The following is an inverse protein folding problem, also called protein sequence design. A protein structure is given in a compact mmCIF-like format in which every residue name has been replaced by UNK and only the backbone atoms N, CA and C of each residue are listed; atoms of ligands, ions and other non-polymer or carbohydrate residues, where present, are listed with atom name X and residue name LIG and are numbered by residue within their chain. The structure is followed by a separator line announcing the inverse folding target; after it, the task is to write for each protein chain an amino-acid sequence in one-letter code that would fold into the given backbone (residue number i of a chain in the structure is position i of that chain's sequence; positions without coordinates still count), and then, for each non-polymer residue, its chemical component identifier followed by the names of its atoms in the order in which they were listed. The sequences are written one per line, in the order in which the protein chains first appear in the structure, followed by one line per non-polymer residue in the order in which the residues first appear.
data_IF_910501138514
#
_entry.id   IF_910501138514
#
_cell.length_a   1.000
_cell.length_b   1.000
_cell.length_c   1.000
_cell.angle_alpha   90.00
_cell.angle_beta   90.00
_cell.angle_gamma   90.00
#
_symmetry.space_group_name_H-M   'P 1'
#
loop_
_entity.id
_entity.type
_entity.pdbx_description
1 polymer ?
#
# COMPACT_ATOMS: atom_id res chain seq x y z
N UNK A 1 -4.75 -41.56 1.25
CA UNK A 1 -4.15 -40.82 1.78
C UNK A 1 -3.08 -39.74 1.05
N UNK A 2 -3.45 -40.43 -0.74
CA UNK A 2 -2.33 -39.08 -1.60
C UNK A 2 -3.12 -38.04 -1.47
N UNK A 3 -4.52 -37.83 -1.56
CA UNK A 3 -5.39 -36.61 -1.54
C UNK A 3 -5.34 -35.49 -0.20
N UNK A 4 -4.62 -35.76 1.35
CA UNK A 4 -4.38 -35.34 2.32
C UNK A 4 -3.44 -34.33 2.51
N UNK A 5 -2.33 -35.03 1.32
CA UNK A 5 -1.07 -33.79 1.59
C UNK A 5 -0.98 -32.53 0.45
N UNK A 6 -2.13 -32.47 -0.23
CA UNK A 6 -2.23 -31.81 -1.51
C UNK A 6 -2.54 -30.05 -0.94
N UNK A 7 -1.31 -29.43 -0.83
CA UNK A 7 -2.00 -27.90 -0.89
C UNK A 7 -3.36 -27.60 -1.46
N UNK A 8 -3.33 -27.78 -2.27
CA UNK A 8 -4.75 -27.61 -3.25
C UNK A 8 -5.66 -27.94 -2.65
N UNK A 9 -7.00 -27.86 -2.57
CA UNK A 9 -8.16 -27.48 -2.44
C UNK A 9 -8.96 -28.68 -3.06
N UNK A 10 -9.62 -30.14 -2.98
CA UNK A 10 -9.86 -30.49 -3.82
C UNK A 10 -11.38 -31.17 -3.04
N UNK A 11 -12.47 -31.06 -3.82
CA UNK A 11 -13.68 -31.37 -3.94
C UNK A 11 -14.26 -32.60 -4.69
N UNK A 12 -14.93 -33.72 -4.39
CA UNK A 12 -15.19 -34.85 -5.05
C UNK A 12 -16.82 -34.73 -4.86
N UNK A 13 -17.40 -34.94 -5.92
CA UNK A 13 -18.80 -34.81 -6.39
C UNK A 13 -19.55 -36.17 -6.90
N UNK A 14 -20.82 -36.84 -6.80
CA UNK A 14 -21.59 -37.66 -7.17
C UNK A 14 -22.00 -36.80 -8.80
N UNK A 15 -22.94 -37.56 -9.43
CA UNK A 15 -23.66 -37.15 -10.41
C UNK A 15 -24.70 -36.07 -10.21
N UNK A 16 -24.98 -35.75 -8.98
CA UNK A 16 -26.37 -34.86 -8.81
C UNK A 16 -25.84 -33.86 -8.34
N UNK A 17 -24.57 -33.70 -8.50
CA UNK A 17 -23.55 -32.58 -7.29
C UNK A 17 -23.23 -32.48 -6.02
N UNK A 18 -23.74 -33.37 -5.54
CA UNK A 18 -23.87 -34.01 -4.14
C UNK A 18 -22.36 -34.17 -3.35
N UNK A 19 -21.67 -33.21 -2.48
CA UNK A 19 -20.20 -33.53 -2.01
C UNK A 19 -20.48 -34.80 -1.40
N UNK A 20 -19.34 -35.65 -1.74
CA UNK A 20 -18.91 -37.16 -1.38
C UNK A 20 -17.22 -37.17 -0.78
N UNK A 21 -16.40 -35.91 -0.59
CA UNK A 21 -14.97 -36.38 -0.34
C UNK A 21 -14.95 -34.85 -0.05
N UNK A 22 -14.16 -34.16 1.07
CA UNK A 22 -13.34 -33.30 0.83
C UNK A 22 -11.81 -32.87 1.37
N UNK A 23 -10.43 -32.60 0.83
CA UNK A 23 -9.57 -32.78 1.46
C UNK A 23 -9.02 -32.06 2.74
N UNK A 24 -7.88 -31.51 3.49
CA UNK A 24 -7.51 -31.10 4.22
C UNK A 24 -7.24 -29.58 3.61
N UNK A 25 -6.88 -29.63 2.38
CA UNK A 25 -6.16 -28.60 1.38
C UNK A 25 -7.78 -27.89 1.57
N UNK A 26 -8.31 -28.18 1.14
CA UNK A 26 -10.25 -27.11 0.86
C UNK A 26 -10.42 -26.80 2.31
N UNK A 27 -10.87 -27.55 3.19
CA UNK A 27 -10.84 -27.03 4.56
C UNK A 27 -9.97 -26.09 5.02
N UNK A 28 -8.59 -25.69 4.88
CA UNK A 28 -7.37 -24.71 4.96
C UNK A 28 -7.59 -23.40 3.97
N UNK A 29 -8.01 -23.93 3.17
CA UNK A 29 -8.16 -22.41 1.48
C UNK A 29 -9.53 -22.00 1.59
N UNK A 30 -10.54 -22.48 1.89
CA UNK A 30 -12.00 -22.07 2.54
C UNK A 30 -12.23 -21.23 3.51
N UNK A 31 -11.75 -21.93 4.56
CA UNK A 31 -11.65 -21.81 6.20
C UNK A 31 -13.35 -21.79 6.56
N UNK A 32 -13.42 -23.23 6.61
CA UNK A 32 -15.05 -23.11 6.66
C UNK A 32 -15.45 -24.40 6.81
N UNK A 33 -16.09 -25.56 7.49
CA UNK A 33 -16.34 -26.67 7.83
C UNK A 33 -17.36 -27.34 6.57
N UNK A 34 -16.83 -27.64 5.77
CA UNK A 34 -16.93 -28.36 4.95
C UNK A 34 -17.29 -30.08 5.06
N UNK A 35 -16.48 -30.65 5.93
CA UNK A 35 -17.22 -31.53 6.54
C UNK A 35 -18.31 -32.12 6.57
N UNK A 36 -19.01 -31.24 7.65
CA UNK A 36 -20.69 -30.79 7.40
C UNK A 36 -21.25 -30.52 6.20
N UNK A 37 -20.21 -30.22 5.11
CA UNK A 37 -21.25 -30.39 3.58
C UNK A 37 -21.15 -31.56 2.93
N UNK A 38 -20.51 -32.73 3.81
CA UNK A 38 -20.77 -34.54 3.50
C UNK A 38 -22.15 -34.73 2.88
N UNK A 39 -22.45 -34.91 1.80
CA UNK A 39 -24.23 -35.61 1.46
C UNK A 39 -24.87 -34.47 1.39
N UNK A 40 -24.31 -33.09 1.03
CA UNK A 40 -25.19 -32.27 0.91
C UNK A 40 -25.17 -31.51 -0.77
N UNK A 41 -25.80 -31.18 -1.51
CA UNK A 41 -25.86 -30.90 -2.91
C UNK A 41 -25.45 -29.44 -3.02
N UNK A 42 -24.60 -29.02 -4.16
CA UNK A 42 -24.06 -27.97 -4.22
C UNK A 42 -24.99 -26.60 -4.05
N UNK A 43 -26.56 -26.80 -4.25
CA UNK A 43 -26.74 -26.05 -3.78
C UNK A 43 -27.98 -25.60 -2.65
N UNK A 44 -27.54 -25.96 -1.95
CA UNK A 44 -27.98 -26.27 -0.59
C UNK A 44 -26.94 -25.56 0.33
N UNK A 45 -25.76 -25.01 -0.13
CA UNK A 45 -24.77 -24.14 0.14
C UNK A 45 -24.91 -23.34 1.11
N UNK A 46 -25.35 -23.24 2.69
CA UNK A 46 -25.67 -21.84 2.96
C UNK A 46 -24.44 -20.58 2.97
N UNK A 47 -23.48 -21.06 2.69
CA UNK A 47 -22.55 -20.03 3.28
C UNK A 47 -21.56 -20.03 1.77
N UNK A 48 -21.20 -20.76 0.98
CA UNK A 48 -20.36 -21.04 -0.37
C UNK A 48 -21.18 -21.25 -1.51
N UNK A 49 -22.59 -20.61 -1.29
CA UNK A 49 -23.35 -20.05 -2.46
C UNK A 49 -22.81 -19.84 -3.87
N UNK A 50 -21.79 -19.21 -3.68
CA UNK A 50 -20.68 -18.36 -4.87
C UNK A 50 -19.80 -19.11 -5.97
N UNK A 51 -19.53 -20.18 -4.59
CA UNK A 51 -18.38 -21.50 -5.27
C UNK A 51 -19.45 -22.73 -6.08
N UNK A 52 -20.34 -22.96 -5.08
CA UNK A 52 -21.34 -23.68 -5.81
C UNK A 52 -22.25 -23.71 -6.91
N UNK A 53 -22.78 -22.93 -7.25
CA UNK A 53 -23.12 -21.86 -8.07
C UNK A 53 -22.08 -22.02 -9.53
N UNK A 54 -21.17 -21.22 -9.32
CA UNK A 54 -19.74 -21.07 -9.97
C UNK A 54 -19.12 -22.66 -10.66
N UNK A 55 -19.28 -23.53 -10.00
CA UNK A 55 -19.12 -25.33 -9.94
C UNK A 55 -20.02 -25.35 -11.06
N UNK A 56 -21.12 -25.50 -10.43
CA UNK A 56 -22.23 -26.20 -11.42
C UNK A 56 -22.20 -25.38 -12.53
N UNK A 57 -22.55 -24.08 -13.17
CA UNK A 57 -22.36 -23.55 -14.36
C UNK A 57 -21.07 -23.53 -15.55
N UNK A 58 -19.96 -24.27 -14.31
CA UNK A 58 -18.78 -24.57 -15.14
C UNK A 58 -19.19 -25.88 -15.74
N UNK A 59 -19.25 -26.25 -15.13
CA UNK A 59 -19.26 -27.85 -15.73
C UNK A 59 -20.79 -28.05 -16.80
N UNK A 60 -22.04 -27.09 -16.37
CA UNK A 60 -22.79 -27.23 -17.89
C UNK A 60 -22.60 -26.72 -19.03
N UNK A 61 -21.58 -25.17 -18.77
CA UNK A 61 -21.08 -24.86 -19.86
C UNK A 61 -19.87 -25.66 -20.78
N UNK A 62 -19.27 -26.38 -19.84
CA UNK A 62 -17.72 -27.46 -20.54
C UNK A 62 -18.31 -28.00 -21.89
N UNK A 63 -17.66 -27.72 -22.45
CA UNK A 63 -18.20 -28.95 -23.92
C UNK A 63 -17.68 -30.47 -24.02
N UNK A 64 -15.72 -29.72 -23.13
CA UNK A 64 -15.20 -30.73 -22.77
C UNK A 64 -15.54 -31.73 -21.73
N UNK A 65 -14.87 -32.34 -21.23
CA UNK A 65 -14.48 -33.14 -19.83
C UNK A 65 -14.33 -32.58 -18.63
N UNK A 66 -13.66 -31.61 -19.11
CA UNK A 66 -12.53 -30.75 -18.33
C UNK A 66 -12.74 -29.27 -18.34
N UNK A 67 -13.00 -28.30 -16.95
CA UNK A 67 -12.72 -27.10 -17.61
C UNK A 67 -11.95 -26.23 -16.78
N UNK A 68 -11.54 -25.43 -16.70
CA UNK A 68 -10.68 -24.11 -15.68
C UNK A 68 -11.59 -22.29 -15.74
N UNK A 69 -11.71 -22.20 -14.44
CA UNK A 69 -12.27 -21.05 -14.56
C UNK A 69 -11.72 -20.56 -13.26
N UNK A 70 -12.00 -18.92 -13.01
CA UNK A 70 -11.41 -17.95 -11.53
C UNK A 70 -13.11 -17.82 -10.99
N UNK A 71 -12.47 -17.63 -9.84
CA UNK A 71 -13.61 -16.93 -8.67
C UNK A 71 -13.24 -16.11 -7.83
N UNK A 72 -13.36 -14.91 -7.87
CA UNK A 72 -13.22 -14.15 -7.21
C UNK A 72 -14.74 -13.90 -5.90
N UNK A 73 -14.23 -14.14 -4.90
CA UNK A 73 -15.29 -14.25 -3.52
C UNK A 73 -14.85 -13.51 -2.01
N UNK A 74 -15.68 -13.63 -1.45
CA UNK A 74 -15.10 -12.91 0.03
C UNK A 74 -15.01 -14.14 1.21
N UNK A 75 -14.14 -14.53 1.81
CA UNK A 75 -13.77 -15.22 2.91
C UNK A 75 -14.74 -14.87 3.91
N UNK A 76 -14.72 -15.63 4.87
CA UNK A 76 -15.85 -15.57 6.02
C UNK A 76 -15.85 -14.02 6.78
N UNK A 77 -14.41 -13.72 6.79
CA UNK A 77 -13.70 -12.99 7.94
C UNK A 77 -13.53 -11.41 6.77
N UNK A 78 -14.43 -11.36 5.70
CA UNK A 78 -14.54 -10.16 4.91
C UNK A 78 -13.49 -9.95 3.64
N UNK A 79 -12.52 -11.03 3.62
CA UNK A 79 -11.06 -10.33 2.49
C UNK A 79 -11.67 -10.69 1.42
N UNK A 80 -11.10 -10.69 1.01
CA UNK A 80 -11.09 -10.65 -0.71
C UNK A 80 -10.41 -12.24 -0.97
N UNK A 81 -10.99 -12.88 -1.97
CA UNK A 81 -10.59 -14.35 -2.17
C UNK A 81 -10.43 -14.77 -3.77
N UNK A 82 -9.54 -15.37 -4.13
CA UNK A 82 -9.08 -15.56 -5.46
C UNK A 82 -8.69 -16.92 -5.64
N UNK A 83 -10.12 -17.74 -6.09
CA UNK A 83 -9.72 -19.17 -6.14
C UNK A 83 -9.20 -19.21 -7.78
N UNK A 84 -8.09 -20.36 -8.29
CA UNK A 84 -8.35 -21.01 -9.66
C UNK A 84 -8.74 -22.34 -9.34
N UNK A 85 -10.13 -22.82 -10.24
CA UNK A 85 -10.99 -23.73 -10.42
C UNK A 85 -10.54 -24.66 -11.29
N UNK A 86 -10.42 -25.97 -11.51
CA UNK A 86 -10.29 -26.60 -12.26
C UNK A 86 -10.99 -27.99 -11.60
N UNK A 87 -12.28 -28.36 -12.82
CA UNK A 87 -13.16 -29.49 -12.54
C UNK A 87 -12.89 -30.28 -13.88
N UNK A 88 -13.02 -31.72 -13.21
CA UNK A 88 -13.02 -32.84 -14.66
C UNK A 88 -14.22 -33.95 -14.00
N UNK A 89 -14.93 -34.50 -15.02
CA UNK A 89 -15.74 -35.51 -15.25
C UNK A 89 -15.38 -36.66 -14.40
N UNK A 90 -15.13 -37.67 -13.54
CA UNK A 90 -14.92 -38.68 -13.75
C UNK A 90 -15.43 -40.19 -14.34
N UNK A 91 -14.46 -41.21 -15.23
CA UNK A 91 -15.19 -41.61 -16.15
C UNK A 91 -15.97 -43.08 -15.08
N UNK A 92 -16.80 -43.37 -16.63
CA UNK A 92 -17.98 -44.16 -15.29
C UNK A 92 -17.33 -45.87 -14.61
N UNK A 93 -16.10 -45.93 -15.41
CA UNK A 93 -15.50 -47.17 -14.50
C UNK A 93 -14.80 -46.90 -12.99
N UNK A 94 -14.61 -45.93 -12.87
CA UNK A 94 -14.49 -44.95 -11.23
C UNK A 94 -15.78 -44.60 -10.90
N UNK A 95 -16.79 -45.19 -11.12
CA UNK A 95 -18.43 -44.79 -10.28
C UNK A 95 -18.83 -43.62 -10.68
N UNK A 96 -18.18 -42.90 -11.63
CA UNK A 96 -18.88 -41.70 -12.03
C UNK A 96 -18.63 -40.69 -11.09
N UNK A 97 -18.51 -39.29 -11.58
CA UNK A 97 -18.74 -37.87 -10.88
C UNK A 97 -18.38 -36.79 -11.00
N UNK A 98 -18.09 -36.05 -10.07
CA UNK A 98 -16.88 -34.81 -10.94
C UNK A 98 -15.98 -34.76 -9.64
N UNK A 99 -14.40 -34.31 -10.17
CA UNK A 99 -13.56 -33.76 -9.59
C UNK A 99 -13.44 -32.30 -9.41
N UNK A 100 -13.37 -31.37 -8.53
CA UNK A 100 -12.83 -29.93 -8.45
C UNK A 100 -12.16 -29.86 -7.78
N UNK A 101 -10.85 -29.45 -8.27
CA UNK A 101 -9.31 -28.72 -8.20
C UNK A 101 -9.58 -27.55 -7.86
N UNK A 102 -9.15 -26.96 -6.62
CA UNK A 102 -8.58 -25.48 -6.74
C UNK A 102 -7.61 -25.04 -5.74
N UNK A 103 -6.95 -23.84 -6.01
CA UNK A 103 -5.66 -23.37 -5.53
C UNK A 103 -6.49 -22.14 -4.90
N UNK A 104 -5.39 -20.77 -4.20
CA UNK A 104 -5.42 -20.11 -3.62
C UNK A 104 -4.41 -19.02 -4.27
N UNK A 105 -5.33 -18.23 -5.57
CA UNK A 105 -4.21 -17.34 -6.40
C UNK A 105 -3.96 -15.94 -5.90
N UNK A 106 -4.79 -15.55 -4.58
CA UNK A 106 -4.84 -14.05 -4.58
C UNK A 106 -4.10 -13.63 -4.35
N UNK A 107 -3.16 -14.45 -3.50
CA UNK A 107 -1.45 -13.06 -3.74
C UNK A 107 -0.99 -12.92 -4.78
N UNK A 108 -1.19 -13.99 -5.48
CA UNK A 108 -0.21 -14.21 -6.91
C UNK A 108 -1.10 -13.11 -7.79
N UNK A 109 -2.49 -12.91 -7.99
CA UNK A 109 -3.28 -12.06 -8.62
C UNK A 109 -3.35 -10.48 -8.26
N UNK A 110 -2.79 -10.46 -7.17
CA UNK A 110 -2.41 -9.01 -6.50
C UNK A 110 -1.28 -8.90 -7.29
N UNK A 111 0.06 -9.65 -6.79
CA UNK A 111 1.27 -9.08 -7.29
C UNK A 111 0.98 -8.94 -8.78
N UNK A 112 0.60 -9.77 -9.87
CA UNK A 112 0.65 -9.33 -10.96
C UNK A 112 -0.09 -8.19 -11.17
N UNK A 113 -1.51 -7.65 -10.42
CA UNK A 113 -2.11 -6.86 -10.93
C UNK A 113 -1.02 -5.21 -10.31
N UNK A 114 -0.63 -5.59 -9.11
CA UNK A 114 0.82 -4.67 -8.28
C UNK A 114 2.03 -4.31 -9.60
N UNK A 115 2.27 -5.57 -10.36
CA UNK A 115 3.47 -5.49 -11.26
C UNK A 115 3.36 -4.69 -12.30
N UNK A 116 1.82 -4.88 -12.98
CA UNK A 116 1.31 -4.49 -14.44
C UNK A 116 0.78 -3.17 -14.01
N UNK A 117 0.55 -2.63 -13.14
CA UNK A 117 0.22 -1.41 -12.44
C UNK A 117 1.68 -0.43 -12.17
N UNK A 118 2.63 -1.41 -11.64
CA UNK A 118 3.73 -0.43 -11.58
C UNK A 118 4.78 -0.12 -13.37
N UNK A 119 4.47 -0.71 -13.87
CA UNK A 119 5.20 -0.56 -15.09
C UNK A 119 4.20 0.57 -15.94
N UNK A 120 2.77 0.21 -15.65
CA UNK A 120 2.21 1.36 -16.38
C UNK A 120 2.78 2.78 -15.92
N UNK A 121 2.55 2.64 -14.37
CA UNK A 121 2.67 4.32 -13.37
C UNK A 121 4.14 5.22 -13.57
N UNK A 122 5.08 3.97 -14.11
CA UNK A 122 7.11 4.11 -14.38
C UNK A 122 6.70 4.89 -15.60
N UNK A 123 5.76 4.48 -16.63
CA UNK A 123 5.61 4.39 -18.30
C UNK A 123 5.15 6.23 -18.16
N UNK A 124 3.98 6.23 -17.54
CA UNK A 124 3.01 7.11 -17.39
C UNK A 124 3.63 8.44 -17.10
N UNK A 125 4.78 8.16 -15.77
CA UNK A 125 5.40 9.33 -15.46
C UNK A 125 6.46 9.72 -15.96
N UNK A 126 7.66 8.85 -16.85
CA UNK A 126 8.30 9.39 -17.79
C UNK A 126 7.37 10.22 -19.04
N UNK A 127 6.53 9.55 -19.77
CA UNK A 127 5.85 10.14 -20.81
C UNK A 127 5.02 11.82 -20.54
N UNK A 128 4.55 12.10 -19.09
CA UNK A 128 4.32 13.60 -18.50
C UNK A 128 5.34 14.05 -18.15
N UNK A 129 6.35 13.39 -17.70
CA UNK A 129 7.26 14.28 -17.55
C UNK A 129 8.09 15.07 -18.82
N UNK A 130 8.00 14.34 -19.79
CA UNK A 130 8.68 14.64 -20.96
C UNK A 130 8.34 15.98 -21.55
N UNK A 131 7.24 16.30 -21.68
CA UNK A 131 6.22 17.51 -22.28
C UNK A 131 6.32 19.00 -21.11
N UNK A 132 6.77 18.46 -19.41
CA UNK A 132 6.66 19.14 -18.41
C UNK A 132 7.64 20.25 -18.64
N UNK A 133 9.04 19.54 -18.92
CA UNK A 133 10.72 20.10 -19.20
C UNK A 133 11.08 21.13 -20.29
N UNK A 134 10.35 20.92 -21.67
CA UNK A 134 9.93 22.05 -22.74
C UNK A 134 9.52 23.14 -22.15
N UNK A 135 7.73 23.30 -21.71
CA UNK A 135 6.94 23.98 -21.04
C UNK A 135 7.97 25.16 -20.23
N UNK A 136 8.30 24.44 -18.96
CA UNK A 136 9.15 24.99 -18.32
C UNK A 136 10.68 25.89 -18.83
N UNK A 137 11.04 25.10 -19.82
CA UNK A 137 12.29 26.24 -20.38
C UNK A 137 11.42 26.81 -20.94
N UNK A 138 10.42 27.11 -22.10
CA UNK A 138 9.84 27.79 -22.85
C UNK A 138 9.51 29.10 -22.02
N UNK A 139 9.24 29.05 -21.09
CA UNK A 139 8.43 29.95 -19.86
C UNK A 139 9.43 30.69 -19.40
N UNK A 140 10.45 29.85 -19.02
CA UNK A 140 11.79 30.71 -18.28
C UNK A 140 12.41 31.82 -19.94
N UNK A 141 12.70 30.94 -20.70
CA UNK A 141 13.43 31.44 -22.15
C UNK A 141 12.39 32.76 -22.43
N UNK A 142 11.26 33.03 -22.31
CA UNK A 142 10.01 33.81 -22.54
C UNK A 142 10.40 35.17 -21.49
N UNK A 143 10.29 34.70 -20.53
CA UNK A 143 10.66 35.74 -19.63
C UNK A 143 12.13 36.36 -19.14
N UNK A 144 13.01 35.64 -19.47
CA UNK A 144 14.72 36.41 -20.21
C UNK A 144 14.75 37.17 -21.07
N UNK A 145 13.69 36.65 -22.50
CA UNK A 145 14.22 37.54 -23.35
C UNK A 145 13.41 38.84 -23.83
N UNK A 146 11.75 38.83 -23.39
CA UNK A 146 10.95 39.85 -23.51
C UNK A 146 11.07 40.84 -22.26
N UNK A 147 11.51 40.10 -21.30
CA UNK A 147 11.02 41.15 -20.12
C UNK A 147 11.97 43.05 -20.28
N UNK A 148 13.06 42.50 -20.75
CA UNK A 148 13.91 43.43 -21.09
C UNK A 148 13.41 44.69 -22.23
N UNK A 149 12.79 43.99 -22.91
CA UNK A 149 11.77 44.66 -24.45
C UNK A 149 10.68 45.45 -23.80
N UNK A 150 10.15 45.09 -23.50
CA UNK A 150 8.49 45.84 -22.74
C UNK A 150 8.76 46.57 -21.60
N UNK A 151 7.79 47.58 -21.77
CA UNK A 151 7.92 49.16 -20.59
C UNK A 151 7.58 47.82 -18.98
N UNK A 152 7.47 48.50 -17.70
CA UNK A 152 7.72 48.43 -16.82
C UNK A 152 6.19 47.72 -16.43
N UNK A 153 5.22 47.69 -16.76
CA UNK A 153 3.62 47.19 -16.76
C UNK A 153 3.79 46.17 -17.51
N UNK A 154 4.08 45.95 -18.40
CA UNK A 154 4.13 44.67 -19.87
C UNK A 154 5.49 43.62 -18.96
N UNK A 155 6.07 44.27 -18.84
CA UNK A 155 7.65 43.61 -17.77
C UNK A 155 7.03 42.64 -16.57
N UNK A 156 6.32 43.42 -15.74
CA UNK A 156 5.75 42.81 -14.50
C UNK A 156 4.37 41.80 -14.29
N UNK A 157 3.81 42.44 -15.89
CA UNK A 157 2.51 41.22 -16.45
C UNK A 157 3.22 39.99 -16.93
N UNK A 158 4.22 39.87 -17.80
CA UNK A 158 5.09 38.80 -18.15
C UNK A 158 5.83 37.90 -16.79
N UNK A 159 6.64 38.45 -15.83
CA UNK A 159 7.05 37.88 -15.03
C UNK A 159 6.10 36.94 -13.75
N UNK A 160 5.04 37.10 -14.46
CA UNK A 160 3.68 36.59 -12.83
C UNK A 160 3.82 35.59 -14.13
N UNK A 161 3.25 35.79 -15.25
CA UNK A 161 2.54 34.59 -15.77
C UNK A 161 3.36 33.36 -16.32
N UNK A 162 4.61 34.11 -16.54
CA UNK A 162 5.78 33.15 -16.68
C UNK A 162 5.98 32.25 -14.85
N UNK A 163 5.72 33.10 -14.21
CA UNK A 163 6.10 32.29 -13.10
C UNK A 163 4.98 31.58 -12.33
N UNK A 164 3.44 32.01 -12.72
CA UNK A 164 2.79 31.05 -12.55
C UNK A 164 2.58 29.71 -13.28
N UNK A 165 3.36 29.81 -14.54
CA UNK A 165 3.26 28.40 -15.43
C UNK A 165 4.45 27.87 -14.58
N UNK A 166 5.70 28.55 -14.30
CA UNK A 166 6.60 27.53 -14.06
C UNK A 166 6.30 26.70 -12.36
N UNK A 167 5.41 27.76 -11.51
CA UNK A 167 4.64 26.92 -10.40
C UNK A 167 4.12 25.68 -11.05
N UNK A 168 3.09 26.46 -11.99
CA UNK A 168 2.55 24.82 -12.06
C UNK A 168 2.90 23.30 -12.78
N UNK A 169 3.73 23.90 -13.37
CA UNK A 169 4.77 22.74 -14.32
C UNK A 169 5.22 22.53 -13.08
N UNK A 170 6.09 23.07 -11.70
CA UNK A 170 6.42 22.06 -10.85
C UNK A 170 5.91 21.64 -10.01
N UNK A 171 4.56 22.25 -9.61
CA UNK A 171 3.40 21.43 -8.94
C UNK A 171 2.97 19.65 -9.59
N UNK A 172 2.90 20.16 -11.19
CA UNK A 172 2.77 18.72 -11.99
C UNK A 172 3.96 17.64 -11.89
N UNK A 173 5.21 17.83 -12.02
CA UNK A 173 6.48 17.53 -11.39
C UNK A 173 6.53 16.92 -10.24
N UNK A 174 5.72 17.31 -9.29
CA UNK A 174 5.81 16.69 -7.67
C UNK A 174 4.66 15.57 -7.96
N UNK A 175 3.69 16.03 -8.57
CA UNK A 175 2.41 15.02 -8.49
C UNK A 175 2.58 13.78 -9.45
N UNK A 176 3.60 13.83 -10.51
CA UNK A 176 4.03 13.01 -11.23
C UNK A 176 4.93 11.62 -10.50
N UNK A 177 5.88 12.88 -9.66
CA UNK A 177 7.03 11.93 -9.28
C UNK A 177 6.61 11.43 -7.57
N UNK A 178 5.18 11.50 -7.28
CA UNK A 178 4.53 10.69 -5.81
C UNK A 178 4.20 9.78 -5.98
N UNK A 179 3.20 9.82 -7.68
CA UNK A 179 2.71 9.28 -8.51
C UNK A 179 3.42 7.67 -9.04
N UNK A 180 4.48 8.02 -9.15
CA UNK A 180 5.86 7.10 -9.68
C UNK A 180 6.56 6.11 -8.38
N UNK A 181 6.40 7.15 -7.50
CA UNK A 181 7.36 6.62 -6.09
C UNK A 181 5.89 5.77 -5.19
N UNK A 182 4.54 6.37 -5.28
CA UNK A 182 3.78 5.34 -5.24
C UNK A 182 3.31 3.50 -5.97
N UNK A 183 3.91 3.81 -7.02
CA UNK A 183 3.66 2.73 -8.15
C UNK A 183 4.71 2.18 -7.83
N UNK A 184 6.17 2.80 -7.50
CA UNK A 184 7.24 1.75 -7.02
C UNK A 184 6.90 0.91 -6.07
N UNK A 185 7.52 -0.58 -6.49
CA UNK A 185 6.98 -1.82 -5.65
C UNK A 185 8.75 -1.44 -4.74
N UNK A 186 9.25 -1.10 -3.71
CA UNK A 186 10.25 -1.05 -2.84
C UNK A 186 10.71 -2.36 -2.89
N UNK A 187 11.75 -3.49 -3.96
CA UNK A 187 12.49 -4.08 -3.85
C UNK A 187 13.60 -3.58 -2.63
N UNK A 188 12.92 -2.86 -1.39
CA UNK A 188 13.92 -2.90 -0.60
C UNK A 188 14.93 -3.90 -0.31
N UNK A 189 16.46 -3.35 -0.32
CA UNK A 189 17.41 -4.23 0.69
C UNK A 189 17.12 -3.72 2.08
N UNK A 190 16.31 -5.09 2.62
CA UNK A 190 16.35 -5.21 4.69
C UNK A 190 17.64 -5.87 4.63
N UNK A 191 17.76 -4.51 5.29
CA UNK A 191 19.18 -4.80 6.26
C UNK A 191 19.37 -4.39 7.95
N UNK A 192 20.28 -5.16 8.62
CA UNK A 192 20.22 -4.14 9.90
C UNK A 192 20.45 -2.89 9.97
N UNK A 193 19.76 -2.56 11.04
CA UNK A 193 19.87 -0.21 10.57
C UNK A 193 19.34 -0.27 12.00
N UNK A 194 19.93 1.14 12.56
CA UNK A 194 19.36 1.69 13.44
C UNK A 194 18.29 2.83 13.14
N UNK A 195 17.24 2.65 13.71
CA UNK A 195 16.28 3.84 13.36
C UNK A 195 16.92 5.39 13.89
N UNK A 196 17.21 5.48 14.51
CA UNK A 196 17.53 6.80 15.63
C UNK A 196 18.69 7.50 14.27
N UNK A 197 20.02 6.50 13.88
CA UNK A 197 20.64 6.84 12.90
C UNK A 197 20.50 7.31 11.42
N UNK A 198 19.32 6.71 10.87
CA UNK A 198 18.39 6.93 10.07
C UNK A 198 17.18 8.95 10.30
N UNK A 199 17.06 8.78 11.27
CA UNK A 199 16.33 10.01 11.76
C UNK A 199 16.86 11.19 11.71
N UNK A 200 18.45 10.56 12.16
CA UNK A 200 19.03 11.80 12.37
C UNK A 200 19.87 12.32 11.38
N UNK A 201 20.15 11.44 10.14
CA UNK A 201 20.42 11.35 9.00
C UNK A 201 19.29 12.59 8.42
N UNK A 202 18.21 12.19 8.31
CA UNK A 202 16.69 12.99 7.71
C UNK A 202 16.57 14.15 8.37
N UNK A 203 17.49 14.73 9.86
CA UNK A 203 17.13 15.58 10.83
C UNK A 203 18.13 16.88 10.27
N UNK A 204 19.36 16.29 9.57
CA UNK A 204 20.50 17.31 8.77
C UNK A 204 19.68 18.20 7.59
N UNK A 205 18.86 17.57 7.31
CA UNK A 205 18.18 18.47 6.30
C UNK A 205 17.32 19.95 6.51
N UNK A 206 17.33 19.40 7.71
CA UNK A 206 15.93 20.54 8.82
C UNK A 206 16.70 21.13 9.55
N UNK A 207 17.68 21.01 9.68
CA UNK A 207 18.82 21.80 10.81
C UNK A 207 18.82 23.15 10.80
N UNK A 208 18.17 23.44 9.64
CA UNK A 208 18.42 25.64 9.60
C UNK A 208 16.53 25.79 9.89
N UNK A 209 15.87 24.80 9.94
CA UNK A 209 14.33 24.76 10.54
C UNK A 209 14.30 24.61 12.01
N UNK A 210 14.28 25.81 12.27
CA UNK A 210 13.99 26.17 13.88
C UNK A 210 12.63 25.71 14.42
N UNK A 211 11.86 25.27 13.79
CA UNK A 211 10.87 24.71 14.12
C UNK A 211 10.39 23.12 14.54
N UNK A 212 11.39 22.26 13.96
CA UNK A 212 11.90 20.97 13.61
C UNK A 212 12.87 20.39 15.18
N UNK A 213 11.98 19.82 16.14
CA UNK A 213 13.06 19.35 17.10
C UNK A 213 12.64 17.84 17.35
N UNK A 214 14.35 17.70 17.77
CA UNK A 214 14.49 15.66 18.45
C UNK A 214 14.18 15.35 19.57
N UNK A 215 13.73 14.11 19.34
CA UNK A 215 13.24 13.63 20.86
C UNK A 215 13.27 12.38 20.95
N UNK A 216 14.77 11.67 20.50
CA UNK A 216 14.96 10.12 20.34
C UNK A 216 15.11 9.49 21.51
N UNK A 217 15.05 8.13 21.16
CA UNK A 217 15.26 7.35 22.13
C UNK A 217 17.02 7.16 22.74
N UNK A 218 17.49 7.35 23.68
CA UNK A 218 18.46 7.58 24.24
C UNK A 218 19.21 6.11 23.92
N UNK A 219 18.68 4.85 23.74
CA UNK A 219 19.32 3.68 23.39
C UNK A 219 19.30 3.73 21.54
N UNK A 220 20.30 2.97 21.34
CA UNK A 220 19.94 2.44 19.79
C UNK A 220 18.58 1.34 19.67
N UNK A 221 17.75 1.45 18.62
CA UNK A 221 16.50 0.94 17.82
C UNK A 221 17.11 0.09 16.64
N UNK A 222 17.32 -1.17 16.85
CA UNK A 222 17.92 -1.78 15.66
C UNK A 222 16.88 -2.30 15.34
N UNK A 223 16.77 -2.48 14.01
CA UNK A 223 15.68 -2.64 12.88
C UNK A 223 16.35 -3.94 11.77
N UNK A 224 15.43 -4.14 10.80
CA UNK A 224 15.51 -4.63 10.06
C UNK A 224 14.78 -3.92 8.85
N UNK A 225 15.56 -3.31 7.85
CA UNK A 225 14.48 -2.21 7.27
C UNK A 225 15.83 -1.98 5.78
N UNK A 226 14.89 -1.28 4.85
CA UNK A 226 15.72 -0.35 4.07
C UNK A 226 15.60 1.24 4.53
N UNK A 227 16.85 1.55 5.01
CA UNK A 227 16.98 2.74 4.88
C UNK A 227 16.91 3.60 4.74
N UNK A 228 16.56 3.49 2.96
CA UNK A 228 16.44 4.71 1.44
C UNK A 228 14.96 4.71 1.85
N UNK A 229 13.88 3.67 2.32
CA UNK A 229 12.89 3.62 2.09
C UNK A 229 12.43 4.52 3.79
N UNK A 230 13.02 4.17 4.35
CA UNK A 230 12.66 4.96 5.48
C UNK A 230 13.12 5.93 5.94
N UNK A 231 14.18 6.44 4.94
CA UNK A 231 13.97 8.14 4.80
C UNK A 231 13.28 8.99 4.16
N UNK A 232 12.64 8.13 3.24
CA UNK A 232 11.73 8.69 2.12
C UNK A 232 9.99 8.71 3.05
N UNK A 233 9.96 7.80 4.31
CA UNK A 233 8.82 7.95 5.22
C UNK A 233 9.15 9.33 6.64
N UNK A 234 10.17 9.51 7.34
CA UNK A 234 10.46 10.41 7.27
C UNK A 234 10.26 11.65 6.77
N UNK A 235 10.93 11.54 5.31
CA UNK A 235 10.91 13.27 4.80
C UNK A 235 9.18 13.42 4.50
N UNK A 236 8.54 12.65 3.90
CA UNK A 236 6.83 12.86 3.91
C UNK A 236 6.35 13.01 5.21
N UNK A 237 6.69 12.52 6.45
CA UNK A 237 6.06 12.95 7.64
C UNK A 237 6.22 14.05 7.67
N UNK A 238 7.88 14.84 7.89
CA UNK A 238 7.83 16.05 8.28
C UNK A 238 7.28 16.82 7.10
N UNK A 239 6.71 16.60 5.61
CA UNK A 239 7.11 17.70 5.03
C UNK A 239 5.66 18.35 5.42
N UNK A 240 4.63 16.82 5.70
CA UNK A 240 3.32 16.75 5.96
C UNK A 240 3.08 17.78 7.38
N UNK A 241 3.92 17.63 8.25
CA UNK A 241 3.66 18.35 9.25
C UNK A 241 4.27 20.17 9.13
N UNK A 242 4.76 20.35 8.56
CA UNK A 242 5.55 21.69 7.51
C UNK A 242 4.28 22.53 7.18
N UNK A 243 3.78 21.41 6.29
CA UNK A 243 2.56 21.77 5.26
C UNK A 243 1.22 22.49 6.32
N UNK A 244 1.20 21.47 7.51
CA UNK A 244 -0.10 21.87 8.50
C UNK A 244 0.63 22.96 9.14
N UNK A 245 1.59 23.51 9.22
CA UNK A 245 2.32 24.46 9.97
C UNK A 245 2.45 25.78 9.77
N UNK A 246 2.14 25.71 7.95
CA UNK A 246 3.24 27.08 7.39
C UNK A 246 2.13 28.22 8.02
N UNK A 247 1.40 28.30 7.99
CA UNK A 247 0.48 29.89 9.06
C UNK A 247 0.21 30.30 10.42
N UNK A 248 0.92 28.67 10.59
CA UNK A 248 0.56 28.84 12.65
C UNK A 248 2.27 29.55 13.00
N UNK A 249 1.52 30.33 13.74
CA UNK A 249 2.61 31.07 14.66
C UNK A 249 3.31 30.39 15.72
N UNK A 250 4.53 30.43 15.61
CA UNK A 250 5.24 29.16 16.83
C UNK A 250 5.19 28.30 16.40
N UNK A 251 5.24 27.55 15.33
CA UNK A 251 5.38 26.59 14.75
C UNK A 251 6.45 25.21 14.66
N UNK A 252 5.79 24.67 15.52
CA UNK A 252 6.78 23.12 15.95
C UNK A 252 6.82 22.22 15.46
N UNK A 253 7.40 21.03 15.22
CA UNK A 253 7.66 20.16 15.00
C UNK A 253 8.12 19.23 15.14
N UNK A 254 7.83 17.97 15.85
CA UNK A 254 8.51 17.50 16.89
C UNK A 254 8.86 15.53 16.17
N UNK A 255 10.11 15.45 15.84
CA UNK A 255 10.53 13.87 15.56
C UNK A 255 10.64 12.90 16.79
N UNK A 256 10.34 12.30 17.27
CA UNK A 256 10.56 11.11 18.19
C UNK A 256 10.31 10.00 17.95
N UNK A 257 11.65 9.14 18.86
CA UNK A 257 11.37 7.85 18.58
C UNK A 257 11.36 7.08 19.98
N UNK A 258 10.55 6.06 19.88
CA UNK A 258 10.86 4.94 21.20
C UNK A 258 10.56 3.46 21.43
N UNK A 259 11.17 3.05 22.27
CA UNK A 259 11.07 1.30 22.60
C UNK A 259 9.75 1.20 23.09
N UNK A 260 8.86 0.40 22.55
CA UNK A 260 7.59 0.00 23.26
C UNK A 260 7.51 -1.70 23.19
N UNK A 261 7.17 -2.05 24.17
CA UNK A 261 6.47 -3.81 24.14
C UNK A 261 6.12 -4.53 23.16
N UNK A 262 4.99 -3.55 21.70
CA UNK A 262 4.60 -4.28 21.23
C UNK A 262 5.74 -3.75 19.62
N UNK A 263 6.82 -2.62 19.84
CA UNK A 263 7.81 -2.50 19.04
C UNK A 263 8.50 -1.71 19.05
N UNK A 264 9.31 -0.75 17.65
CA UNK A 264 9.37 0.45 17.96
C UNK A 264 8.65 1.67 17.05
N UNK A 265 8.44 2.46 18.05
CA UNK A 265 7.75 4.13 17.35
C UNK A 265 8.46 4.65 16.98
N UNK A 266 8.11 5.09 15.75
CA UNK A 266 8.26 6.66 15.16
C UNK A 266 7.19 7.62 15.13
N UNK A 267 7.42 9.15 15.58
CA UNK A 267 6.30 9.79 15.51
C UNK A 267 6.70 10.92 14.98
N UNK A 268 6.02 11.73 14.30
CA UNK A 268 5.96 12.99 14.03
C UNK A 268 4.92 13.89 14.28
N UNK A 269 4.83 14.57 15.56
CA UNK A 269 4.34 15.69 15.90
C UNK A 269 4.38 17.41 15.56
N UNK A 270 3.04 17.72 15.17
CA UNK A 270 2.59 19.28 14.94
C UNK A 270 1.90 19.85 15.95
N UNK A 271 1.82 21.29 15.81
CA UNK A 271 0.83 22.40 16.66
C UNK A 271 0.53 22.95 15.17
N UNK A 272 -0.01 22.24 13.82
CA UNK A 272 -1.25 22.79 13.31
C UNK A 272 -2.60 22.98 13.20
N UNK A 273 -3.79 22.67 12.60
CA UNK A 273 -4.94 22.83 13.02
C UNK A 273 -5.19 21.14 13.25
N UNK A 274 -4.83 20.34 12.90
CA UNK A 274 -4.74 18.93 12.68
C UNK A 274 -5.29 18.47 11.90
N UNK A 275 -5.98 16.97 11.77
CA UNK A 275 -7.29 16.36 10.65
C UNK A 275 -8.46 16.82 11.29
N UNK A 276 -9.44 17.08 9.99
CA UNK A 276 -10.69 17.14 9.99
C UNK A 276 -11.43 15.82 10.63
N UNK A 277 -12.16 15.61 11.15
CA UNK A 277 -12.87 14.60 11.65
C UNK A 277 -12.78 13.39 10.70
N UNK A 278 -13.48 13.57 9.60
CA UNK A 278 -14.03 12.64 7.71
C UNK A 278 -12.89 12.43 7.54
N UNK A 279 -11.82 13.33 7.85
CA UNK A 279 -10.35 12.91 7.04
C UNK A 279 -9.12 11.62 7.51
N UNK A 280 -9.42 12.30 8.94
CA UNK A 280 -8.55 11.29 10.13
C UNK A 280 -8.76 9.84 9.80
N UNK A 281 -9.93 9.32 9.68
CA UNK A 281 -9.92 7.68 9.18
C UNK A 281 -9.46 7.27 8.22
N UNK A 282 -9.36 8.42 7.56
CA UNK A 282 -8.83 7.72 5.67
C UNK A 282 -7.60 8.62 5.26
N UNK A 283 -6.66 8.75 6.72
CA UNK A 283 -5.56 10.02 6.00
C UNK A 283 -4.18 9.62 5.25
N UNK A 284 -4.82 7.92 5.27
CA UNK A 284 -3.96 7.37 4.66
C UNK A 284 -3.99 6.62 3.48
N UNK A 285 -5.26 6.74 3.03
CA UNK A 285 -5.87 6.26 1.83
C UNK A 285 -5.29 7.32 0.65
N UNK A 286 -5.08 6.73 -0.35
CA UNK A 286 -4.69 7.74 -1.51
C UNK A 286 -5.43 8.55 -2.13
N UNK A 287 -5.03 9.64 -2.58
CA UNK A 287 -5.97 10.81 -2.93
C UNK A 287 -6.77 11.86 -2.41
N UNK A 288 -6.49 10.93 -1.13
CA UNK A 288 -7.22 12.00 0.53
C UNK A 288 -6.24 12.84 0.69
N UNK A 289 -6.79 14.04 0.42
CA UNK A 289 -6.25 15.61 0.93
C UNK A 289 -7.13 16.91 1.42
N UNK A 290 -6.78 17.69 2.24
CA UNK A 290 -7.56 18.41 2.37
C UNK A 290 -6.71 19.95 1.83
N UNK A 291 -5.49 19.75 1.18
CA UNK A 291 -5.03 20.84 0.82
C UNK A 291 -4.87 21.15 -0.55
N UNK A 292 -5.17 22.24 -1.04
CA UNK A 292 -5.97 22.75 -2.39
C UNK A 292 -4.01 22.82 -3.82
N UNK A 293 -3.18 22.13 -3.17
CA UNK A 293 -2.00 21.65 -3.92
C UNK A 293 -1.20 20.24 -3.85
N UNK A 294 -2.08 19.67 -2.35
CA UNK A 294 -1.63 18.81 -1.85
C UNK A 294 -2.27 17.29 -3.23
N UNK A 295 -1.30 16.00 -3.05
CA UNK A 295 -1.46 15.08 -4.28
C UNK A 295 -2.65 13.72 -3.34
N UNK A 296 -2.10 14.29 -1.83
CA UNK A 296 -2.90 12.98 -1.47
C UNK A 296 -2.01 11.77 -1.15
N UNK A 297 -1.14 11.58 -1.66
CA UNK A 297 -0.37 9.98 -1.92
C UNK A 297 0.98 10.14 -1.04
N UNK A 298 1.26 10.85 -0.09
CA UNK A 298 2.48 11.55 0.65
C UNK A 298 2.16 9.88 1.84
N UNK A 299 1.16 10.38 2.83
CA UNK A 299 0.82 9.04 3.40
C UNK A 299 0.49 7.87 2.99
N UNK A 300 -0.14 7.89 1.56
CA UNK A 300 -0.43 6.74 1.21
C UNK A 300 0.88 5.82 0.97
N UNK A 301 2.11 6.64 0.66
CA UNK A 301 3.49 6.10 0.62
C UNK A 301 3.71 5.42 1.69
N UNK A 302 3.86 6.28 2.92
CA UNK A 302 4.06 5.85 4.00
C UNK A 302 3.12 4.43 4.84
N UNK A 303 2.35 4.40 4.06
CA UNK A 303 1.39 3.10 4.67
C UNK A 303 1.71 1.96 3.99
N UNK A 304 2.10 2.46 3.07
CA UNK A 304 2.70 1.19 1.81
C UNK A 304 4.00 0.78 2.58
N UNK A 305 5.01 1.60 2.35
CA UNK A 305 6.09 1.59 3.02
C UNK A 305 6.40 0.62 4.17
N UNK A 306 5.43 0.97 5.20
CA UNK A 306 5.68 0.60 6.84
C UNK A 306 4.71 -0.62 6.80
N UNK A 307 3.93 -0.91 5.62
CA UNK A 307 3.31 -2.45 5.58
C UNK A 307 4.49 -3.51 5.10
N UNK A 308 5.10 -2.73 4.30
CA UNK A 308 6.27 -3.84 3.45
C UNK A 308 7.46 -4.23 4.30
N UNK A 309 7.50 -2.92 5.75
CA UNK A 309 8.62 -3.38 7.11
C UNK A 309 7.58 -4.09 8.02
N UNK A 310 6.30 -4.83 7.39
CA UNK A 310 5.61 -5.66 8.44
C UNK A 310 5.44 -4.46 9.92
N UNK A 311 5.13 -3.13 9.75
CA UNK A 311 4.60 -2.62 10.43
C UNK A 311 3.69 -1.71 10.15
N UNK A 312 3.02 -1.04 11.10
CA UNK A 312 1.49 0.05 11.66
C UNK A 312 1.75 1.20 11.37
N UNK A 313 0.93 2.12 10.60
CA UNK A 313 0.59 3.62 10.87
C UNK A 313 -0.82 3.97 11.42
N UNK A 314 -0.74 5.02 12.48
CA UNK A 314 -1.70 5.58 13.22
C UNK A 314 -1.57 6.97 12.73
N UNK A 315 -2.96 7.41 12.69
CA UNK A 315 -2.63 8.85 12.72
C UNK A 315 -3.66 9.47 13.61
N UNK A 316 -3.35 10.16 14.50
CA UNK A 316 -4.14 10.99 15.79
C UNK A 316 -4.08 12.92 15.84
N UNK A 317 -5.24 13.19 15.87
CA UNK A 317 -5.33 14.73 16.54
C UNK A 317 -5.05 15.13 18.44
N UNK A 318 -3.81 15.93 18.37
CA UNK A 318 -3.58 16.56 19.52
C UNK A 318 -4.11 17.35 20.18
N UNK A 319 -4.42 17.55 21.39
CA UNK A 319 -5.32 18.41 22.22
C UNK A 319 -4.08 19.53 22.81
N UNK A 320 -4.81 21.12 22.67
CA UNK A 320 -5.58 21.65 22.69
C UNK A 320 -6.08 21.33 20.67
N UNK A 321 -4.84 21.34 20.26
CA UNK A 321 -4.56 21.31 18.81
C UNK A 321 -3.06 20.33 18.20
N UNK A 322 -3.36 20.21 16.74
CA UNK A 322 -1.96 19.02 16.12
C UNK A 322 -2.55 18.07 15.82
N UNK A 323 -1.66 17.57 15.32
CA UNK A 323 -1.83 16.49 14.54
C UNK A 323 -0.39 15.26 15.24
N UNK A 324 -0.31 13.92 15.43
CA UNK A 324 0.57 13.27 15.43
C UNK A 324 0.49 11.93 14.60
N UNK A 325 1.62 11.68 13.41
CA UNK A 325 1.37 10.46 12.85
C UNK A 325 2.74 9.41 13.60
N UNK A 326 2.08 8.20 13.88
CA UNK A 326 3.07 7.53 14.64
C UNK A 326 3.08 6.38 13.52
N UNK A 327 4.05 5.56 13.63
CA UNK A 327 5.02 4.19 12.78
C UNK A 327 5.57 3.98 13.99
N UNK A 328 4.69 2.44 13.57
CA UNK A 328 5.30 1.46 14.79
C UNK A 328 5.69 0.33 14.05
N UNK A 329 6.97 -0.10 13.87
CA UNK A 329 7.80 -0.97 13.43
C UNK A 329 8.32 -2.44 14.33
N UNK A 330 8.50 -3.61 13.36
CA UNK A 330 8.43 -4.63 14.56
C UNK A 330 9.68 -4.53 15.06
N UNK A 331 10.36 -5.17 16.29
CA UNK A 331 11.73 -5.56 16.67
C UNK A 331 12.14 -6.27 15.82
N UNK A 332 13.81 -6.37 15.37
CA UNK A 332 14.28 -7.30 15.01
C UNK A 332 14.52 -8.34 16.47
N UNK A 333 14.46 -9.67 16.01
CA UNK A 333 14.43 -10.75 16.92
C UNK A 333 16.20 -11.06 16.91
N UNK A 334 17.25 -9.99 16.28
CA UNK A 334 18.55 -10.11 17.18
C UNK A 334 18.85 -10.14 18.80
N UNK A 335 19.11 -11.14 18.80
CA UNK A 335 19.23 -11.95 20.31
C UNK A 335 20.35 -10.87 20.57
N UNK A 336 19.99 -9.31 21.56
CA UNK A 336 20.66 -8.94 22.42
C UNK A 336 22.09 -10.26 23.17
N UNK A 337 23.12 -10.25 22.81
CA UNK A 337 23.74 -11.46 23.51
C UNK A 337 24.26 -10.49 24.40
N UNK A 338 23.83 -10.33 25.84
CA UNK A 338 23.95 -10.15 26.83
C UNK A 338 25.88 -9.89 27.25
N UNK A 339 26.40 -8.51 27.15
CA UNK A 339 27.62 -8.56 27.32
C UNK A 339 27.35 -8.04 29.04
N UNK A 340 27.82 -9.25 29.61
CA UNK A 340 27.78 -9.79 31.24
C UNK A 340 29.56 -9.68 30.96
N UNK A 341 30.21 -8.52 31.24
CA UNK A 341 31.55 -8.65 31.84
C UNK A 341 31.63 -7.26 32.69
#
# INVERSE_FOLDING_TARGET
DLLANLSAGVLVFDRRFVLRTVNEGALTILNDDFEALIGVAVEEWPRQAALGAFIRESFAAAEEPEWQGQLEMERPNGMPQVLLLRGSRLPETSGGGDVVVFDDVTDLVHAQRDAAWREVARRLAHEIRNPLTPIQLSAERLAMKLSPRLDEAGADFLTRSTDTIIKQVAALKGMVDAFRDYARAPAGQMTPTDLNAVVSEVALLYESNPSVRLALCPHPLPIVADAALLRQVIHNLVVNAQDATLDVPGAMIQISTALHANGIILAVSDNGPGFPPEMLARAFEPYVTGKTKGTGLGLAVVKKIIEEHGGTVHAENLEPHGARLCVTLPLSETKCEAVTS
#
